data_IF_920685822815
#
_entry.id   IF_920685822815
#
_cell.length_a   1.000
_cell.length_b   1.000
_cell.length_c   1.000
_cell.angle_alpha   90.00
_cell.angle_beta   90.00
_cell.angle_gamma   90.00
#
_symmetry.space_group_name_H-M   'P 1'
#
loop_
_entity.id
_entity.type
_entity.pdbx_description
1 polymer ?
#
# COMPACT_ATOMS: atom_id res chain seq x y z
N UNK A 1 2.32 10.96 16.56
CA UNK A 1 3.33 12.62 17.68
C UNK A 1 3.50 13.54 16.66
N UNK A 2 3.14 14.96 17.23
CA UNK A 2 3.87 15.92 16.27
C UNK A 2 4.42 16.74 17.09
N UNK A 3 5.70 17.39 16.45
CA UNK A 3 6.63 17.76 17.10
C UNK A 3 6.52 19.22 15.94
N UNK A 4 6.30 20.94 16.67
CA UNK A 4 6.51 22.01 15.58
C UNK A 4 7.96 22.54 16.15
N UNK A 5 9.07 22.87 15.66
CA UNK A 5 10.30 23.28 16.07
C UNK A 5 10.45 24.95 15.37
N UNK A 6 9.95 26.26 16.19
CA UNK A 6 9.82 26.97 15.61
C UNK A 6 11.03 28.21 16.95
N UNK A 7 12.21 27.53 16.62
CA UNK A 7 13.00 28.63 17.24
C UNK A 7 14.41 28.42 16.61
N UNK A 8 15.16 28.92 16.53
CA UNK A 8 16.61 28.80 16.61
C UNK A 8 16.88 30.52 17.13
N UNK A 9 17.06 31.04 18.05
CA UNK A 9 18.19 31.79 18.82
C UNK A 9 19.67 31.27 18.18
N UNK A 10 20.73 32.19 18.24
CA UNK A 10 21.62 32.03 18.13
C UNK A 10 22.17 31.71 19.77
N UNK A 11 22.47 30.90 19.91
CA UNK A 11 23.32 30.68 21.39
C UNK A 11 23.81 30.77 21.73
N UNK A 12 24.82 31.97 22.39
CA UNK A 12 26.01 32.52 22.03
C UNK A 12 26.77 31.88 23.35
N UNK A 13 26.46 30.78 24.15
CA UNK A 13 26.80 29.90 25.23
C UNK A 13 27.83 28.68 24.73
N UNK A 14 27.58 28.50 23.10
CA UNK A 14 28.42 27.21 22.87
C UNK A 14 29.41 27.20 21.45
N UNK A 15 30.00 27.74 21.20
CA UNK A 15 30.95 28.13 20.07
C UNK A 15 31.14 26.74 19.26
N UNK A 16 30.54 26.84 17.48
CA UNK A 16 30.44 25.50 16.67
C UNK A 16 29.76 24.84 16.23
N UNK A 17 28.56 25.16 16.31
CA UNK A 17 27.06 24.61 15.88
C UNK A 17 26.03 25.59 16.25
N UNK A 18 25.70 26.71 14.89
CA UNK A 18 24.58 27.33 14.69
C UNK A 18 23.91 26.47 13.72
N UNK A 19 22.33 26.56 13.88
CA UNK A 19 21.17 26.07 13.40
C UNK A 19 20.52 24.48 14.58
N UNK A 20 19.40 24.43 13.84
CA UNK A 20 18.63 23.38 14.10
C UNK A 20 19.31 21.67 13.89
N UNK A 21 19.54 20.61 14.90
CA UNK A 21 19.94 19.41 14.42
C UNK A 21 18.58 18.37 13.88
N UNK A 22 19.03 17.59 13.01
CA UNK A 22 18.61 16.78 12.53
C UNK A 22 17.67 15.57 14.10
N UNK A 23 16.61 15.97 14.06
CA UNK A 23 16.50 14.77 15.23
C UNK A 23 16.02 13.62 14.36
N UNK A 24 16.12 12.56 14.56
CA UNK A 24 16.05 11.17 13.94
C UNK A 24 14.68 10.71 14.28
N UNK A 25 13.95 10.49 13.90
CA UNK A 25 12.17 9.69 14.05
C UNK A 25 12.70 8.43 14.63
N UNK A 26 12.36 7.87 15.58
CA UNK A 26 12.62 6.94 16.44
C UNK A 26 11.58 6.11 17.09
N UNK A 27 10.06 6.68 16.87
CA UNK A 27 8.54 6.29 17.53
C UNK A 27 7.96 6.19 15.46
N UNK A 28 6.76 5.23 15.47
CA UNK A 28 6.35 5.45 14.08
C UNK A 28 5.26 6.46 14.38
N UNK A 29 4.22 6.99 13.58
CA UNK A 29 3.52 7.50 13.20
C UNK A 29 4.01 9.22 13.85
N UNK A 30 5.21 9.86 13.50
CA UNK A 30 5.41 11.38 14.06
C UNK A 30 5.47 11.90 13.18
N UNK A 31 5.74 13.28 13.25
CA UNK A 31 5.91 14.06 12.01
C UNK A 31 7.01 15.21 12.94
N UNK A 32 7.91 15.73 12.55
CA UNK A 32 8.64 16.85 12.84
C UNK A 32 8.68 17.93 11.84
N UNK A 33 8.13 19.18 12.57
CA UNK A 33 8.35 20.41 11.51
C UNK A 33 9.70 21.27 12.06
N UNK A 34 10.07 21.52 10.94
CA UNK A 34 11.21 22.48 11.29
C UNK A 34 11.27 24.18 10.83
N UNK A 35 11.24 25.21 11.35
CA UNK A 35 11.08 26.95 10.68
C UNK A 35 12.20 26.64 9.71
N UNK A 36 13.22 26.45 10.06
CA UNK A 36 14.27 26.30 8.95
C UNK A 36 15.20 25.01 8.23
N UNK A 37 15.57 24.85 7.42
CA UNK A 37 16.55 23.47 6.99
C UNK A 37 17.42 23.63 8.26
N UNK A 38 18.17 22.32 8.26
CA UNK A 38 19.22 21.67 9.05
C UNK A 38 20.38 22.62 8.83
N UNK A 39 20.83 22.96 10.22
CA UNK A 39 22.13 24.31 9.73
C UNK A 39 22.17 25.10 9.83
N UNK A 40 20.77 25.67 9.45
CA UNK A 40 20.31 27.25 9.29
C UNK A 40 20.03 27.68 10.47
N UNK A 41 19.94 29.58 10.60
CA UNK A 41 19.00 29.97 11.40
C UNK A 41 17.43 30.33 10.94
N UNK A 42 16.81 30.06 11.59
CA UNK A 42 15.35 31.01 11.57
C UNK A 42 15.13 31.93 11.95
N UNK A 43 14.35 33.45 11.23
CA UNK A 43 13.91 34.76 11.36
C UNK A 43 13.37 34.66 12.39
N UNK A 44 13.42 35.49 13.43
CA UNK A 44 12.49 35.88 14.02
C UNK A 44 11.40 37.02 13.41
N UNK A 45 10.10 36.77 14.12
CA UNK A 45 9.52 37.97 14.35
C UNK A 45 9.81 39.48 14.57
N UNK A 46 9.42 40.52 14.05
CA UNK A 46 9.84 41.48 15.00
C UNK A 46 9.48 41.95 16.60
N UNK A 47 10.12 42.72 17.40
CA UNK A 47 9.42 42.31 19.04
C UNK A 47 7.73 42.43 19.37
N UNK A 48 7.24 41.40 19.15
CA UNK A 48 5.96 41.65 19.87
C UNK A 48 5.42 40.82 18.60
N UNK A 49 5.85 40.13 17.61
CA UNK A 49 5.22 39.71 15.97
C UNK A 49 5.69 37.86 16.46
N UNK A 50 4.82 37.52 15.83
CA UNK A 50 5.39 36.20 15.19
C UNK A 50 6.23 36.19 14.59
N UNK A 51 7.04 34.95 14.46
CA UNK A 51 8.00 34.50 13.29
C UNK A 51 7.75 34.55 12.09
N UNK A 52 8.26 34.87 10.98
CA UNK A 52 7.78 34.40 9.50
C UNK A 52 7.07 32.93 9.38
N UNK A 53 7.52 32.25 9.83
CA UNK A 53 7.31 30.37 9.94
C UNK A 53 5.89 30.78 11.03
N UNK A 54 5.76 30.64 11.99
CA UNK A 54 4.59 30.93 12.63
C UNK A 54 3.73 31.68 12.09
N UNK A 55 3.47 33.00 11.42
CA UNK A 55 2.52 33.60 10.74
C UNK A 55 1.83 32.98 9.69
N UNK A 56 2.79 31.81 8.65
CA UNK A 56 2.38 31.19 8.34
C UNK A 56 1.34 30.27 8.54
N UNK A 57 2.22 29.29 9.61
CA UNK A 57 1.74 28.02 10.18
C UNK A 57 0.24 28.34 10.50
N UNK A 58 -0.43 29.57 11.51
CA UNK A 58 -1.34 29.99 11.83
C UNK A 58 -2.74 30.54 10.86
N UNK A 59 -1.92 30.79 9.50
CA UNK A 59 -2.44 31.20 8.19
C UNK A 59 -3.46 29.60 8.03
N UNK A 60 -2.06 28.66 7.56
CA UNK A 60 -3.17 27.28 6.69
C UNK A 60 -3.33 26.32 7.66
N UNK A 61 -3.09 26.45 9.04
CA UNK A 61 -3.67 25.71 9.79
C UNK A 61 -5.11 25.33 10.04
N UNK A 62 -6.12 26.60 9.48
CA UNK A 62 -7.72 26.81 9.76
C UNK A 62 -8.20 25.84 8.46
N UNK A 63 -7.10 26.01 7.49
CA UNK A 63 -7.55 25.28 6.24
C UNK A 63 -8.48 23.77 6.41
N UNK A 64 -9.55 23.76 5.78
CA UNK A 64 -10.38 22.50 6.39
C UNK A 64 -9.99 21.05 5.25
N UNK A 65 -9.66 20.09 6.37
CA UNK A 65 -9.45 18.79 5.64
C UNK A 65 -8.26 18.72 4.88
N UNK A 66 -7.34 20.03 4.69
CA UNK A 66 -5.98 19.60 4.19
C UNK A 66 -4.91 18.98 5.51
N UNK A 67 -4.64 18.04 4.87
CA UNK A 67 -2.93 16.92 5.46
C UNK A 67 -2.18 17.80 5.92
N UNK A 68 -2.05 17.36 7.32
CA UNK A 68 -0.79 18.24 7.90
C UNK A 68 0.96 18.38 6.99
N UNK A 69 0.95 17.10 6.38
CA UNK A 69 1.99 17.30 5.22
C UNK A 69 2.00 18.13 4.07
N UNK A 70 0.74 18.64 3.59
CA UNK A 70 0.71 19.60 2.41
C UNK A 70 0.61 21.23 3.29
N UNK A 71 -0.43 21.12 3.96
CA UNK A 71 -0.34 22.47 5.21
C UNK A 71 1.08 22.88 5.60
N UNK A 72 2.14 22.16 5.79
CA UNK A 72 3.50 22.53 6.32
C UNK A 72 4.26 22.64 5.02
N UNK A 73 3.94 22.21 4.08
CA UNK A 73 4.90 22.31 2.63
C UNK A 73 4.29 23.76 2.46
N UNK A 74 2.94 24.27 1.95
CA UNK A 74 2.35 25.63 2.03
C UNK A 74 3.15 26.50 2.68
N UNK A 75 3.10 26.27 3.88
CA UNK A 75 3.64 26.85 4.89
C UNK A 75 5.22 27.61 4.63
N UNK A 76 5.85 26.33 4.18
CA UNK A 76 7.31 26.00 3.76
C UNK A 76 7.65 27.29 2.99
N UNK A 77 6.91 26.84 1.42
CA UNK A 77 6.77 27.63 0.50
C UNK A 77 6.75 29.17 0.67
N UNK A 78 5.69 29.63 1.48
CA UNK A 78 4.94 31.07 1.90
C UNK A 78 6.23 31.46 2.67
N UNK A 79 6.87 30.92 3.57
CA UNK A 79 7.93 31.12 4.39
C UNK A 79 9.29 31.46 3.26
N UNK A 80 9.29 30.63 2.33
CA UNK A 80 10.64 30.46 1.85
C UNK A 80 10.46 31.94 0.65
N UNK A 81 9.27 32.17 0.46
CA UNK A 81 9.09 33.31 -0.72
C UNK A 81 8.98 34.31 -0.01
N UNK A 82 8.91 34.68 1.59
CA UNK A 82 8.83 36.07 1.83
C UNK A 82 10.13 36.53 2.36
N UNK A 83 11.21 35.50 2.54
CA UNK A 83 12.37 35.65 3.42
C UNK A 83 13.27 35.13 2.09
N UNK A 84 12.82 35.15 0.42
CA UNK A 84 13.77 35.33 -0.54
C UNK A 84 14.85 34.62 -0.76
N UNK A 85 14.07 33.28 -0.23
CA UNK A 85 14.61 32.12 0.17
C UNK A 85 16.28 31.81 0.94
N UNK A 86 15.86 32.81 2.06
CA UNK A 86 17.15 32.57 3.06
C UNK A 86 16.37 31.85 4.46
N UNK A 87 14.82 31.75 4.39
CA UNK A 87 14.77 30.46 5.33
C UNK A 87 13.73 29.57 5.00
N UNK A 88 14.20 28.31 4.73
CA UNK A 88 13.33 27.24 4.11
C UNK A 88 12.77 26.06 4.94
N UNK A 89 11.76 26.34 5.07
CA UNK A 89 10.96 25.39 6.20
C UNK A 89 11.23 23.69 5.88
N UNK A 90 11.98 22.90 6.66
CA UNK A 90 11.92 21.09 6.72
C UNK A 90 11.07 20.41 7.30
N UNK A 91 10.22 19.52 6.59
CA UNK A 91 9.63 18.72 7.89
C UNK A 91 10.41 16.98 7.46
N UNK A 92 10.62 16.10 8.77
CA UNK A 92 10.69 15.00 8.63
C UNK A 92 9.34 14.40 9.41
N UNK A 93 8.81 13.12 8.11
CA UNK A 93 7.49 12.45 8.63
C UNK A 93 7.79 10.60 8.33
N UNK A 94 7.39 10.08 9.07
CA UNK A 94 7.27 8.52 9.16
C UNK A 94 4.94 8.54 9.08
N UNK A 95 4.79 9.00 9.07
CA UNK A 95 3.16 9.19 9.72
C UNK A 95 2.78 8.31 8.38
N UNK A 96 2.04 7.19 8.60
CA UNK A 96 1.26 5.86 7.83
C UNK A 96 -0.23 6.72 7.61
N UNK A 97 -0.71 7.34 8.25
CA UNK A 97 -2.14 7.90 8.11
C UNK A 97 -2.44 9.53 7.62
N UNK A 98 -3.19 9.56 6.80
CA UNK A 98 -3.50 11.51 7.38
C UNK A 98 -3.73 11.82 8.18
N UNK A 99 -3.40 13.56 8.59
CA UNK A 99 -4.02 13.80 9.82
C UNK A 99 -4.27 15.50 9.15
N UNK A 100 -5.50 16.02 9.86
CA UNK A 100 -5.46 17.51 9.72
C UNK A 100 -6.00 18.09 10.87
N UNK A 101 -5.81 19.21 10.79
CA UNK A 101 -6.04 19.94 12.11
C UNK A 101 -7.57 20.81 12.37
N UNK A 102 -7.58 21.12 10.92
CA UNK A 102 -9.08 21.01 10.85
C UNK A 102 -9.96 20.01 9.86
N UNK A 103 -10.16 19.04 10.50
CA UNK A 103 -10.91 17.81 10.27
C UNK A 103 -12.69 18.00 10.47
N UNK A 104 -13.19 18.44 8.72
CA UNK A 104 -14.44 18.68 9.02
C UNK A 104 -15.35 17.51 8.13
N UNK A 105 -16.16 16.76 8.48
CA UNK A 105 -16.96 15.48 8.31
C UNK A 105 -16.03 14.46 7.75
N UNK A 106 -15.23 14.46 8.68
CA UNK A 106 -14.05 12.94 7.94
C UNK A 106 -12.89 13.26 6.71
N UNK A 107 -13.57 14.04 6.01
CA UNK A 107 -12.73 14.75 4.98
C UNK A 107 -11.07 14.45 5.01
N UNK A 108 -10.66 14.58 5.74
CA UNK A 108 -8.81 14.11 6.08
C UNK A 108 -8.88 12.52 5.62
N UNK A 109 -9.67 11.87 6.37
CA UNK A 109 -9.62 10.47 5.84
C UNK A 109 -9.54 10.13 4.30
N UNK A 110 -10.15 11.03 3.76
CA UNK A 110 -10.30 10.42 1.97
C UNK A 110 -9.17 10.87 1.02
N UNK A 111 -8.56 11.57 1.77
CA UNK A 111 -7.03 12.36 1.42
C UNK A 111 -5.41 11.99 1.67
N UNK A 112 -5.06 10.72 0.67
CA UNK A 112 -4.11 9.91 1.04
C UNK A 112 -3.57 10.76 -0.31
N UNK A 113 -2.05 11.65 0.19
CA UNK A 113 -0.85 11.70 -0.38
C UNK A 113 0.18 11.39 -0.56
N UNK A 114 0.79 10.38 -0.33
CA UNK A 114 1.84 9.86 -0.84
C UNK A 114 3.36 11.02 -0.80
N UNK A 115 3.68 11.29 -0.19
CA UNK A 115 4.71 12.51 0.22
C UNK A 115 5.46 12.25 -1.24
N UNK A 116 5.95 13.11 -2.09
CA UNK A 116 6.87 13.35 -3.44
C UNK A 116 8.40 13.14 -2.35
N UNK A 117 8.63 12.30 -2.07
CA UNK A 117 10.23 12.70 -1.52
C UNK A 117 11.16 12.57 -2.09
N UNK A 118 12.52 13.30 -2.01
CA UNK A 118 13.45 13.71 -2.45
C UNK A 118 13.23 14.38 -3.99
N UNK A 119 12.63 13.73 -5.25
CA UNK A 119 12.45 13.66 -6.03
C UNK A 119 12.34 15.68 -6.76
N UNK A 120 11.50 16.44 -5.88
CA UNK A 120 11.80 17.78 -6.13
C UNK A 120 12.05 18.82 -5.07
N UNK A 121 13.49 18.14 -4.27
CA UNK A 121 14.32 18.98 -3.57
C UNK A 121 15.02 19.58 -4.22
N UNK A 122 15.28 20.90 -3.85
CA UNK A 122 16.16 21.97 -4.50
C UNK A 122 15.85 22.02 -5.69
N UNK A 123 14.84 21.96 -6.29
CA UNK A 123 14.19 22.38 -7.62
C UNK A 123 13.80 24.22 -7.04
N UNK A 124 14.06 25.22 -8.22
CA UNK A 124 13.66 26.48 -7.96
C UNK A 124 11.99 26.64 -8.75
N UNK A 125 11.05 27.36 -8.23
CA UNK A 125 9.72 27.87 -9.18
C UNK A 125 9.21 27.03 -8.49
N UNK A 126 8.84 25.80 -7.46
CA UNK A 126 7.69 24.80 -7.56
C UNK A 126 6.29 25.71 -7.16
N UNK A 127 5.15 25.18 -7.54
CA UNK A 127 3.99 25.68 -7.37
C UNK A 127 3.35 24.52 -6.89
N UNK A 128 2.20 24.89 -6.18
CA UNK A 128 0.94 24.05 -5.72
C UNK A 128 -0.52 24.41 -6.71
N UNK A 129 -0.86 23.12 -7.50
CA UNK A 129 -2.25 23.67 -8.04
C UNK A 129 -3.04 22.65 -7.93
N UNK A 130 -4.17 22.99 -7.12
CA UNK A 130 -5.24 21.73 -7.04
C UNK A 130 -6.21 22.21 -8.40
N UNK A 131 -6.54 21.10 -8.79
CA UNK A 131 -7.66 20.87 -10.15
C UNK A 131 -9.00 20.64 -9.95
N UNK A 132 -9.64 21.13 -10.43
CA UNK A 132 -11.24 21.36 -10.63
C UNK A 132 -11.18 19.86 -10.74
N UNK A 133 -10.71 18.91 -10.74
CA UNK A 133 -11.89 17.40 -10.65
C UNK A 133 -11.12 16.59 -9.61
N UNK A 134 -9.73 17.43 -8.55
CA UNK A 134 -9.59 16.57 -7.71
C UNK A 134 -8.48 16.33 -7.69
N UNK A 135 -7.66 16.12 -9.04
CA UNK A 135 -6.13 15.84 -8.62
C UNK A 135 -5.46 17.13 -8.35
N UNK A 136 -3.87 16.67 -7.22
CA UNK A 136 -3.02 17.74 -6.78
C UNK A 136 -1.65 17.93 -7.94
N UNK A 137 -1.26 18.88 -8.05
CA UNK A 137 -0.16 18.94 -8.79
C UNK A 137 0.49 19.82 -8.47
N UNK A 138 1.94 19.30 -7.77
CA UNK A 138 3.11 20.05 -7.04
C UNK A 138 4.40 19.90 -8.19
N UNK A 139 4.68 21.29 -8.67
CA UNK A 139 5.91 20.76 -9.53
C UNK A 139 6.18 22.40 -10.05
N UNK A 140 7.00 22.34 -11.25
CA UNK A 140 7.11 23.78 -11.77
C UNK A 140 6.17 23.98 -12.82
N UNK A 141 6.14 25.10 -13.23
CA UNK A 141 4.79 25.90 -13.84
C UNK A 141 5.75 27.02 -14.81
N UNK A 142 5.47 26.96 -15.85
CA UNK A 142 5.72 28.12 -17.07
C UNK A 142 4.29 28.36 -17.55
N UNK A 143 3.90 29.84 -17.70
CA UNK A 143 3.12 30.44 -18.21
C UNK A 143 1.55 29.74 -18.44
N UNK A 144 1.82 29.51 -16.16
CA UNK A 144 0.37 28.58 -15.95
C UNK A 144 0.04 27.43 -16.58
N UNK A 145 1.02 26.76 -17.09
CA UNK A 145 1.19 25.00 -17.72
C UNK A 145 2.32 24.53 -16.96
N UNK A 146 1.65 23.48 -16.22
CA UNK A 146 2.78 22.16 -15.95
C UNK A 146 4.05 22.35 -16.64
N UNK A 147 5.32 22.50 -17.05
CA UNK A 147 6.72 22.27 -17.61
C UNK A 147 7.86 22.42 -16.36
N UNK A 148 8.62 21.31 -16.85
CA UNK A 148 9.83 21.05 -15.91
C UNK A 148 9.57 19.78 -14.87
N UNK A 149 9.78 19.43 -13.69
CA UNK A 149 9.87 18.02 -13.04
C UNK A 149 8.78 18.84 -12.16
N UNK A 150 7.37 17.29 -11.87
CA UNK A 150 6.43 17.83 -11.39
C UNK A 150 5.80 16.56 -10.41
N UNK A 151 4.98 16.28 -9.84
CA UNK A 151 3.89 15.22 -9.09
C UNK A 151 2.58 15.45 -9.13
N UNK A 152 2.07 14.56 -9.77
CA UNK A 152 0.86 14.81 -10.23
C UNK A 152 0.14 13.83 -8.99
N UNK A 153 -0.56 14.18 -8.20
CA UNK A 153 -0.96 13.36 -7.32
C UNK A 153 -2.97 13.13 -8.39
N UNK A 154 -3.68 11.90 -8.65
CA UNK A 154 -4.77 12.06 -8.82
C UNK A 154 -5.81 11.50 -7.78
N UNK A 155 -6.67 11.79 -8.12
CA UNK A 155 -8.27 11.40 -7.22
C UNK A 155 -8.26 10.13 -6.76
N UNK A 156 -7.78 9.08 -7.49
CA UNK A 156 -8.34 7.97 -7.12
C UNK A 156 -6.30 7.24 -7.14
N UNK A 157 -5.94 8.49 -6.27
CA UNK A 157 -4.51 7.80 -5.86
C UNK A 157 -3.56 7.22 -6.51
N UNK A 158 -3.33 7.43 -7.96
CA UNK A 158 -2.19 7.23 -8.34
C UNK A 158 -1.99 8.11 -8.46
N UNK A 159 -0.47 7.90 -8.71
CA UNK A 159 0.62 8.85 -8.57
C UNK A 159 1.29 9.39 -9.89
N UNK A 160 2.01 10.18 -10.61
CA UNK A 160 3.25 10.19 -11.16
C UNK A 160 4.23 11.11 -10.69
N UNK A 161 5.33 10.87 -11.08
CA UNK A 161 6.43 11.79 -10.82
C UNK A 161 7.45 12.09 -11.96
N UNK A 162 7.85 13.16 -12.55
CA UNK A 162 8.54 12.99 -13.55
C UNK A 162 8.50 14.37 -14.39
N UNK A 163 9.05 14.39 -15.75
CA UNK A 163 8.71 15.24 -16.37
C UNK A 163 7.71 15.89 -17.21
N UNK A 164 7.60 17.07 -17.03
CA UNK A 164 6.40 17.82 -17.96
C UNK A 164 6.68 18.82 -18.84
N UNK A 165 5.92 18.78 -19.68
CA UNK A 165 5.85 19.64 -21.06
C UNK A 165 4.30 19.93 -21.59
N UNK A 166 3.96 21.51 -21.21
CA UNK A 166 2.76 21.97 -21.74
C UNK A 166 1.74 21.03 -21.00
N UNK A 167 1.12 20.96 -19.92
CA UNK A 167 -0.05 20.12 -19.09
C UNK A 167 0.66 18.27 -19.42
N UNK A 168 1.55 18.13 -19.96
CA UNK A 168 0.88 16.81 -20.62
C UNK A 168 2.69 15.86 -19.45
N UNK A 169 2.63 14.75 -19.25
CA UNK A 169 3.66 13.83 -19.30
C UNK A 169 4.35 13.38 -20.14
N UNK A 170 5.73 13.83 -20.06
CA UNK A 170 6.88 13.33 -21.13
C UNK A 170 8.04 13.10 -20.30
N UNK A 171 8.93 12.63 -21.89
CA UNK A 171 10.20 12.09 -20.88
C UNK A 171 9.98 10.82 -20.22
N UNK A 172 11.24 11.05 -18.73
CA UNK A 172 11.40 9.92 -18.09
C UNK A 172 10.54 10.17 -16.41
N UNK A 173 9.73 9.19 -16.18
CA UNK A 173 8.97 9.83 -15.22
C UNK A 173 8.36 8.02 -14.80
N UNK A 174 8.03 7.98 -13.75
CA UNK A 174 7.18 7.04 -12.73
C UNK A 174 5.78 6.82 -12.11
N UNK A 175 4.87 6.16 -12.74
CA UNK A 175 3.48 5.82 -12.45
C UNK A 175 2.97 5.24 -11.83
N UNK A 176 2.63 5.42 -10.17
CA UNK A 176 2.32 4.08 -9.43
C UNK A 176 1.06 4.64 -9.31
N UNK A 177 0.50 3.08 -9.72
CA UNK A 177 -1.11 2.44 -9.00
C UNK A 177 -1.82 2.82 -7.79
N UNK A 178 -3.14 2.89 -7.79
CA UNK A 178 -3.49 2.33 -6.48
C UNK A 178 -3.31 1.61 -5.72
N UNK A 179 -2.67 0.33 -6.29
CA UNK A 179 -2.69 -0.73 -5.98
C UNK A 179 -1.19 -1.41 -5.45
N UNK A 180 -0.53 -0.13 -5.44
CA UNK A 180 1.14 -0.30 -5.43
C UNK A 180 2.14 -0.31 -6.48
N UNK A 181 1.29 -0.98 -7.49
CA UNK A 181 2.38 -1.52 -8.69
C UNK A 181 2.69 -0.48 -9.56
N UNK A 182 4.03 -0.11 -10.35
CA UNK A 182 4.26 1.06 -10.67
C UNK A 182 5.12 1.08 -12.24
N UNK A 183 5.33 2.19 -13.03
CA UNK A 183 5.75 1.56 -14.19
C UNK A 183 6.66 2.67 -14.26
N UNK A 184 7.87 2.80 -14.38
CA UNK A 184 9.02 3.34 -14.09
C UNK A 184 9.54 3.25 -15.60
N UNK A 185 9.81 4.53 -16.67
CA UNK A 185 10.59 4.93 -18.32
C UNK A 185 9.85 5.83 -18.37
N UNK A 186 9.57 5.90 -20.21
CA UNK A 186 9.33 7.00 -20.62
C UNK A 186 7.66 7.17 -21.12
N UNK A 187 7.79 8.65 -20.97
CA UNK A 187 6.19 8.97 -21.24
C UNK A 187 6.51 10.34 -22.86
N UNK A 188 5.34 10.28 -23.42
CA UNK A 188 5.22 10.76 -24.66
C UNK A 188 3.58 11.05 -24.64
N UNK A 189 3.17 12.54 -24.62
CA UNK A 189 2.08 13.17 -24.52
C UNK A 189 1.26 12.30 -23.42
N UNK A 190 1.03 12.26 -22.17
CA UNK A 190 0.57 11.49 -21.16
C UNK A 190 0.64 9.66 -21.12
N UNK A 191 1.13 9.39 -22.22
CA UNK A 191 1.34 8.00 -22.45
C UNK A 191 2.82 7.12 -21.99
N UNK A 192 3.05 6.34 -21.99
CA UNK A 192 3.83 5.47 -21.75
C UNK A 192 4.60 5.42 -23.07
N UNK A 193 5.71 5.22 -23.62
CA UNK A 193 6.01 5.43 -24.94
C UNK A 193 7.96 5.18 -25.04
N UNK A 194 8.65 4.24 -25.55
CA UNK A 194 9.61 3.49 -25.60
C UNK A 194 10.15 2.65 -24.29
N UNK A 195 11.10 2.52 -23.92
CA UNK A 195 11.61 1.73 -23.17
C UNK A 195 10.87 2.12 -21.42
N UNK A 196 10.42 0.97 -20.80
CA UNK A 196 10.47 1.06 -19.13
C UNK A 196 10.11 -0.27 -18.37
N UNK A 197 10.21 0.20 -17.29
CA UNK A 197 9.99 -1.53 -16.34
C UNK A 197 8.99 -1.02 -15.44
N UNK A 198 7.50 -2.00 -15.57
CA UNK A 198 6.71 -2.75 -14.85
C UNK A 198 7.59 -3.02 -13.41
N UNK A 199 7.27 -2.50 -12.86
CA UNK A 199 7.51 -2.79 -11.07
C UNK A 199 6.30 -3.34 -10.18
N UNK A 200 5.66 -4.28 -9.80
CA UNK A 200 4.96 -4.77 -8.85
C UNK A 200 4.93 -4.72 -7.88
N UNK A 201 4.38 -5.18 -7.04
CA UNK A 201 3.71 -4.76 -5.52
C UNK A 201 4.58 -6.39 -4.68
N UNK A 202 4.70 -7.25 -5.81
CA UNK A 202 5.40 -8.55 -5.45
C UNK A 202 6.99 -8.43 -5.19
N UNK A 203 7.25 -7.38 -6.18
CA UNK A 203 8.60 -7.34 -6.26
C UNK A 203 9.24 -8.09 -7.02
N UNK A 204 7.80 -8.23 -8.45
CA UNK A 204 7.99 -8.85 -9.91
C UNK A 204 8.81 -7.28 -10.32
N UNK A 205 9.51 -7.70 -11.47
CA UNK A 205 9.57 -6.56 -12.50
C UNK A 205 9.82 -7.17 -13.42
N UNK A 206 9.31 -6.02 -14.95
CA UNK A 206 9.24 -6.65 -16.51
C UNK A 206 9.69 -5.67 -17.39
N UNK A 207 11.12 -5.87 -17.78
CA UNK A 207 11.15 -4.96 -18.80
C UNK A 207 10.08 -4.88 -19.98
N UNK A 208 10.07 -3.95 -20.55
CA UNK A 208 8.68 -3.49 -21.57
C UNK A 208 9.03 -2.38 -22.00
N UNK A 209 8.65 -2.47 -23.59
CA UNK A 209 8.62 -1.53 -24.83
C UNK A 209 7.38 -0.88 -25.37
N UNK A 210 6.84 0.76 -25.04
CA UNK A 210 5.44 0.89 -25.45
C UNK A 210 5.34 1.93 -26.74
N UNK A 211 4.44 1.81 -27.42
CA UNK A 211 4.50 2.90 -28.53
C UNK A 211 2.95 3.27 -28.11
N UNK A 212 3.03 4.77 -27.86
CA UNK A 212 1.83 5.62 -27.72
C UNK A 212 0.91 4.76 -26.53
N UNK A 213 1.08 4.49 -25.74
CA UNK A 213 0.50 3.67 -23.96
C UNK A 213 0.14 2.31 -24.73
N UNK A 214 0.48 1.77 -25.48
CA UNK A 214 0.19 0.40 -26.05
C UNK A 214 2.14 -0.64 -25.93
N UNK A 215 2.09 -1.60 -25.34
CA UNK A 215 2.44 -2.42 -25.20
C UNK A 215 3.15 -3.25 -26.64
N UNK A 216 4.54 -2.71 -26.46
CA UNK A 216 5.27 -3.37 -27.81
C UNK A 216 5.96 -4.57 -27.21
N UNK A 217 5.76 -5.79 -27.84
CA UNK A 217 6.00 -7.31 -27.22
C UNK A 217 7.51 -7.46 -28.25
N UNK A 218 8.58 -6.82 -27.96
CA UNK A 218 10.32 -6.80 -28.29
C UNK A 218 11.00 -7.93 -28.67
N UNK A 219 10.79 -8.95 -27.80
CA UNK A 219 11.91 -9.92 -27.83
C UNK A 219 11.41 -11.14 -28.74
N UNK A 220 12.18 -11.49 -29.80
CA UNK A 220 12.04 -13.64 -30.07
C UNK A 220 12.55 -14.14 -29.13
N UNK A 221 12.18 -14.96 -28.29
CA UNK A 221 12.38 -15.76 -26.99
C UNK A 221 13.59 -15.89 -26.96
N UNK A 222 14.29 -15.56 -25.65
CA UNK A 222 15.88 -15.59 -25.95
C UNK A 222 16.19 -16.76 -24.78
N UNK A 223 17.07 -17.69 -24.98
CA UNK A 223 17.53 -18.26 -24.05
C UNK A 223 18.98 -17.62 -22.76
N UNK A 224 19.60 -18.08 -22.03
CA UNK A 224 20.66 -17.70 -21.47
C UNK A 224 20.89 -19.06 -20.59
N UNK A 225 21.54 -19.49 -21.22
CA UNK A 225 22.39 -21.19 -20.57
C UNK A 225 22.60 -22.44 -20.88
N UNK A 226 22.96 -23.11 -20.83
CA UNK A 226 23.84 -24.64 -21.55
C UNK A 226 22.62 -25.38 -22.38
N UNK A 227 23.29 -25.26 -23.39
CA UNK A 227 22.49 -26.37 -24.47
C UNK A 227 23.06 -27.72 -24.54
N UNK A 228 22.26 -29.11 -24.81
CA UNK A 228 22.76 -30.24 -24.92
C UNK A 228 23.23 -30.63 -26.48
N UNK A 229 23.67 -31.39 -26.19
CA UNK A 229 24.04 -32.02 -28.00
C UNK A 229 23.52 -31.45 -29.07
N UNK A 230 22.44 -31.57 -28.47
CA UNK A 230 20.71 -31.61 -29.71
C UNK A 230 20.69 -30.11 -30.00
N UNK A 231 21.26 -29.03 -29.37
CA UNK A 231 20.49 -27.59 -28.98
C UNK A 231 19.36 -26.99 -28.27
N UNK A 232 19.26 -28.58 -27.24
CA UNK A 232 18.14 -28.01 -26.29
C UNK A 232 18.60 -27.67 -25.11
N UNK A 233 17.35 -26.96 -24.30
CA UNK A 233 17.93 -25.94 -23.56
C UNK A 233 18.37 -27.43 -21.59
N UNK A 234 19.66 -27.02 -21.64
CA UNK A 234 19.80 -28.13 -20.47
C UNK A 234 20.74 -27.49 -19.34
N UNK A 235 20.73 -27.80 -17.81
CA UNK A 235 21.46 -27.43 -16.73
C UNK A 235 20.59 -25.83 -16.72
N UNK A 236 21.39 -25.37 -15.91
CA UNK A 236 21.16 -23.87 -15.28
C UNK A 236 20.54 -23.27 -16.27
N UNK A 237 19.41 -22.35 -16.68
CA UNK A 237 19.23 -21.26 -17.52
C UNK A 237 18.05 -20.52 -17.06
N UNK A 238 17.91 -19.25 -17.81
CA UNK A 238 16.79 -18.36 -17.65
C UNK A 238 16.42 -18.28 -19.53
N UNK A 239 14.86 -18.49 -19.24
CA UNK A 239 14.47 -18.38 -20.79
C UNK A 239 13.67 -17.13 -20.54
N UNK A 240 13.57 -16.20 -21.31
CA UNK A 240 12.67 -14.87 -21.45
C UNK A 240 11.91 -14.91 -22.75
N UNK A 241 10.30 -15.47 -22.78
CA UNK A 241 9.69 -15.92 -23.71
C UNK A 241 9.26 -14.48 -24.57
N UNK A 242 8.58 -14.73 -25.78
CA UNK A 242 8.34 -13.39 -26.30
C UNK A 242 6.94 -12.64 -25.80
N UNK A 243 6.53 -12.92 -24.82
CA UNK A 243 5.30 -12.54 -23.84
C UNK A 243 5.93 -11.31 -22.52
N UNK A 244 7.72 -11.79 -22.60
CA UNK A 244 8.23 -11.11 -21.18
C UNK A 244 8.43 -12.20 -20.15
N UNK A 245 7.46 -13.14 -20.14
CA UNK A 245 7.87 -14.29 -19.24
C UNK A 245 9.44 -14.84 -18.55
N UNK A 246 9.71 -14.53 -17.61
CA UNK A 246 10.93 -15.35 -17.18
C UNK A 246 10.75 -16.35 -16.37
N UNK A 247 11.32 -17.05 -17.02
CA UNK A 247 11.62 -18.66 -16.21
C UNK A 247 12.97 -19.07 -15.65
N UNK A 248 13.36 -19.53 -14.87
CA UNK A 248 14.57 -19.34 -14.42
C UNK A 248 14.60 -20.56 -13.72
N UNK A 249 15.64 -21.40 -14.05
CA UNK A 249 15.57 -22.82 -13.31
C UNK A 249 16.25 -23.95 -14.31
N UNK A 250 16.18 -25.18 -13.26
CA UNK A 250 16.88 -26.20 -14.18
C UNK A 250 16.39 -27.10 -15.39
N UNK A 251 16.82 -26.75 -16.89
CA UNK A 251 16.30 -27.32 -18.19
C UNK A 251 16.99 -28.56 -18.07
N UNK A 252 15.72 -29.90 -18.66
CA UNK A 252 16.25 -31.03 -18.66
C UNK A 252 15.82 -31.19 -20.34
N UNK A 253 16.88 -31.33 -21.03
CA UNK A 253 16.20 -31.56 -22.43
C UNK A 253 15.18 -30.92 -23.33
N UNK A 254 15.39 -29.51 -22.86
CA UNK A 254 14.33 -28.15 -22.92
C UNK A 254 12.92 -28.10 -22.29
N UNK A 255 13.16 -29.39 -21.40
CA UNK A 255 12.06 -28.77 -20.29
C UNK A 255 12.57 -28.48 -18.86
N UNK A 256 11.93 -26.97 -18.69
CA UNK A 256 11.89 -26.83 -17.14
C UNK A 256 11.55 -27.69 -16.10
N UNK A 257 12.25 -27.91 -14.91
CA UNK A 257 12.15 -28.90 -14.38
C UNK A 257 12.58 -28.40 -12.66
N UNK A 258 11.65 -29.13 -11.43
CA UNK A 258 12.66 -28.52 -10.06
C UNK A 258 11.80 -27.51 -9.75
N UNK A 259 12.93 -26.84 -8.69
CA UNK A 259 12.41 -25.95 -8.08
C UNK A 259 12.94 -24.74 -9.12
N UNK A 260 11.92 -23.70 -9.75
CA UNK A 260 12.07 -22.81 -10.53
C UNK A 260 11.39 -21.50 -9.96
N UNK A 261 11.84 -20.38 -10.72
CA UNK A 261 11.36 -18.89 -10.53
C UNK A 261 10.66 -18.21 -11.35
N UNK A 262 9.20 -18.22 -11.75
CA UNK A 262 8.65 -18.30 -13.18
C UNK A 262 8.00 -16.68 -12.13
N UNK A 263 8.34 -15.41 -13.29
CA UNK A 263 7.26 -14.22 -13.17
C UNK A 263 6.54 -14.25 -14.82
N UNK A 264 5.62 -14.31 -14.63
CA UNK A 264 4.63 -13.73 -15.59
C UNK A 264 4.42 -12.80 -16.13
N UNK A 265 3.21 -12.67 -17.24
CA UNK A 265 3.24 -11.52 -18.10
C UNK A 265 2.87 -10.35 -17.47
N UNK A 266 1.97 -10.85 -16.48
CA UNK A 266 0.82 -10.14 -15.42
C UNK A 266 1.42 -9.63 -14.39
N UNK A 267 2.96 -9.99 -14.21
CA UNK A 267 3.59 -9.66 -12.93
C UNK A 267 3.41 -10.57 -11.47
N UNK A 268 2.82 -11.60 -12.24
CA UNK A 268 2.51 -13.23 -10.99
C UNK A 268 3.85 -13.04 -11.24
N UNK A 269 4.32 -14.07 -9.97
CA UNK A 269 5.82 -14.49 -9.74
C UNK A 269 5.47 -15.49 -9.04
N UNK A 270 6.18 -16.58 -9.24
CA UNK A 270 5.96 -18.19 -8.52
C UNK A 270 7.60 -18.57 -8.42
N UNK A 271 7.76 -18.97 -6.89
CA UNK A 271 9.16 -19.71 -6.52
C UNK A 271 8.39 -21.38 -6.30
N UNK A 272 8.80 -22.23 -6.47
CA UNK A 272 8.76 -23.41 -5.80
C UNK A 272 8.86 -24.55 -7.38
N UNK A 273 8.53 -25.91 -6.55
CA UNK A 273 8.19 -27.31 -7.36
C UNK A 273 7.90 -26.88 -8.65
N UNK A 274 8.19 -27.55 -9.99
CA UNK A 274 7.60 -27.61 -11.26
C UNK A 274 7.67 -28.49 -11.69
N UNK A 275 6.47 -28.91 -12.64
CA UNK A 275 6.16 -30.12 -13.75
C UNK A 275 5.44 -29.71 -14.54
N UNK A 276 5.78 -30.57 -15.69
CA UNK A 276 4.93 -30.19 -17.13
C UNK A 276 4.53 -29.23 -17.01
N UNK A 277 5.38 -27.89 -16.87
CA UNK A 277 5.06 -26.86 -17.26
C UNK A 277 4.01 -25.40 -16.16
N UNK A 278 3.55 -25.83 -15.25
CA UNK A 278 2.87 -25.57 -13.87
C UNK A 278 3.54 -25.85 -12.55
N UNK A 279 3.89 -25.00 -11.90
CA UNK A 279 3.57 -25.24 -10.13
C UNK A 279 3.12 -26.84 -9.56
N UNK A 280 3.88 -27.37 -9.25
CA UNK A 280 3.84 -28.67 -8.98
C UNK A 280 4.27 -28.98 -7.96
N UNK A 281 4.24 -29.40 -6.27
CA UNK A 281 4.69 -29.49 -5.19
C UNK A 281 4.74 -28.68 -4.21
N UNK A 282 5.44 -28.06 -3.77
CA UNK A 282 5.84 -26.84 -2.58
C UNK A 282 6.43 -25.59 -3.45
N UNK A 283 5.59 -24.72 -2.89
CA UNK A 283 6.05 -23.19 -3.53
C UNK A 283 5.01 -21.60 -3.37
N UNK A 284 5.61 -20.95 -3.71
CA UNK A 284 5.06 -19.78 -3.16
C UNK A 284 4.42 -18.99 -4.57
N UNK A 285 3.43 -18.43 -4.18
CA UNK A 285 2.89 -18.12 -5.32
C UNK A 285 2.60 -16.13 -5.08
N UNK A 286 2.87 -15.32 -5.51
CA UNK A 286 2.63 -13.68 -5.35
C UNK A 286 2.07 -13.03 -6.49
N UNK A 287 0.89 -12.08 -5.98
CA UNK A 287 0.20 -11.97 -7.07
C UNK A 287 -0.02 -10.20 -6.96
N UNK A 288 -0.18 -9.51 -8.42
CA UNK A 288 -0.05 -8.37 -8.40
C UNK A 288 -0.59 -7.17 -7.45
N UNK A 289 -1.71 -7.93 -6.42
CA UNK A 289 -2.79 -6.95 -5.23
C UNK A 289 -2.12 -7.33 -4.19
N UNK A 290 -0.87 -8.00 -4.05
CA UNK A 290 -0.19 -8.04 -2.70
C UNK A 290 -0.40 -9.88 -2.03
N UNK A 291 -1.74 -9.85 -2.77
CA UNK A 291 -1.99 -11.76 -2.51
C UNK A 291 -0.68 -12.71 -2.11
N UNK A 292 -0.06 -13.26 -1.53
CA UNK A 292 0.15 -14.31 -1.41
C UNK A 292 -0.35 -15.94 -0.81
N UNK A 293 0.28 -16.95 -1.77
CA UNK A 293 -0.49 -18.54 -1.28
C UNK A 293 0.97 -18.94 -1.35
N UNK A 294 0.93 -19.89 -0.13
CA UNK A 294 1.86 -20.69 -0.25
C UNK A 294 2.00 -22.14 0.67
N UNK A 295 2.03 -23.16 -0.06
CA UNK A 295 1.68 -24.54 0.32
C UNK A 295 2.27 -25.59 -0.99
N UNK A 296 1.00 -26.34 -1.30
CA UNK A 296 1.49 -27.19 -2.18
C UNK A 296 0.51 -26.88 -3.30
N UNK A 297 1.07 -27.10 -4.24
CA UNK A 297 0.49 -26.73 -5.63
C UNK A 297 0.09 -27.88 -6.41
N UNK A 298 -0.48 -28.03 -7.09
CA UNK A 298 -1.19 -29.10 -8.39
C UNK A 298 -2.04 -28.75 -9.30
N UNK A 299 -1.16 -28.26 -10.41
CA UNK A 299 -1.52 -28.18 -11.95
C UNK A 299 -1.37 -26.63 -11.44
N UNK A 300 -1.14 -25.72 -10.82
CA UNK A 300 -0.63 -24.56 -10.79
C UNK A 300 -1.90 -23.79 -9.60
N UNK A 301 -2.63 -24.64 -9.10
CA UNK A 301 -3.59 -24.04 -8.23
C UNK A 301 -3.37 -24.57 -6.63
N UNK A 302 -3.04 -23.62 -5.70
CA UNK A 302 -2.82 -24.35 -4.15
C UNK A 302 -4.19 -25.40 -3.91
N UNK A 303 -3.63 -26.64 -3.63
CA UNK A 303 -4.33 -27.73 -2.77
C UNK A 303 -3.77 -28.46 -2.19
N UNK A 304 -4.00 -27.68 -0.72
CA UNK A 304 -3.12 -28.43 0.71
C UNK A 304 -3.55 -28.78 1.83
N UNK A 305 -3.61 -29.43 2.60
CA UNK A 305 -3.84 -29.69 3.96
C UNK A 305 -3.59 -28.34 5.29
N UNK A 306 -2.64 -27.61 4.71
CA UNK A 306 -2.08 -26.80 5.78
C UNK A 306 -1.55 -25.51 4.86
N UNK A 307 -1.86 -25.41 3.59
CA UNK A 307 -1.84 -24.14 3.04
C UNK A 307 -1.52 -22.78 3.64
N UNK A 308 -1.33 -21.78 3.21
CA UNK A 308 -1.16 -20.44 3.81
C UNK A 308 -2.02 -19.29 2.87
N UNK A 309 -3.19 -18.55 2.84
CA UNK A 309 -3.00 -17.29 1.88
C UNK A 309 -3.12 -16.24 2.96
N UNK A 310 -2.38 -15.11 2.35
CA UNK A 310 -2.43 -13.91 2.85
C UNK A 310 -2.88 -12.81 2.21
N UNK A 311 -3.74 -12.15 1.96
CA UNK A 311 -4.34 -10.86 1.77
C UNK A 311 -3.87 -9.89 1.50
N UNK A 312 -3.74 -9.32 0.24
CA UNK A 312 -3.12 -7.42 0.19
C UNK A 312 -3.12 -6.37 1.06
N UNK A 313 -4.25 -6.79 1.95
CA UNK A 313 -4.35 -5.76 3.86
C UNK A 313 -3.79 -6.34 4.67
N UNK A 314 -2.75 -7.91 4.11
CA UNK A 314 -2.51 -8.55 5.58
C UNK A 314 -3.09 -9.40 6.51
N UNK A 315 -4.30 -9.67 5.85
CA UNK A 315 -5.57 -10.73 6.54
C UNK A 315 -4.57 -12.30 6.12
N UNK A 316 -4.79 -13.35 7.14
CA UNK A 316 -4.30 -14.16 7.01
C UNK A 316 -5.31 -15.53 7.23
N UNK A 317 -5.31 -16.63 5.90
CA UNK A 317 -5.77 -17.56 6.28
C UNK A 317 -4.64 -19.12 6.11
N UNK A 318 -4.94 -20.04 7.12
CA UNK A 318 -3.85 -20.85 7.33
C UNK A 318 -5.08 -21.74 7.04
N UNK A 319 -5.01 -23.25 6.88
CA UNK A 319 -5.38 -24.41 6.54
C UNK A 319 -5.70 -24.90 5.30
N UNK A 320 -6.94 -26.44 5.16
CA UNK A 320 -7.56 -26.79 3.66
C UNK A 320 -7.44 -26.28 2.54
N UNK A 321 -7.06 -26.01 1.93
CA UNK A 321 -7.46 -25.57 0.41
C UNK A 321 -7.76 -26.67 -0.86
N UNK A 322 -9.04 -26.27 -1.71
CA UNK A 322 -8.78 -27.47 -2.88
C UNK A 322 -9.12 -26.09 -3.76
N UNK A 323 -8.20 -26.01 -5.06
CA UNK A 323 -8.11 -25.12 -6.15
C UNK A 323 -8.61 -23.49 -5.63
N UNK A 324 -7.62 -23.70 -4.56
CA UNK A 324 -6.52 -21.81 -4.35
C UNK A 324 -7.58 -21.48 -3.44
N UNK A 325 -9.20 -22.41 -3.26
CA UNK A 325 -9.87 -21.51 -2.10
C UNK A 325 -9.72 -22.22 -0.78
N UNK A 326 -10.07 -21.83 0.70
CA UNK A 326 -10.21 -22.41 2.02
C UNK A 326 -11.25 -22.89 1.55
N UNK A 327 -11.18 -24.38 2.20
CA UNK A 327 -11.84 -25.84 1.97
C UNK A 327 -11.19 -27.29 2.94
N UNK A 328 -12.35 -27.20 4.11
CA UNK A 328 -11.74 -28.00 5.01
C UNK A 328 -11.71 -26.94 6.75
N UNK A 329 -10.89 -27.60 7.07
CA UNK A 329 -10.76 -26.91 8.30
C UNK A 329 -9.37 -25.93 8.20
N UNK A 330 -9.89 -24.82 8.89
CA UNK A 330 -8.76 -23.58 8.17
C UNK A 330 -9.45 -22.10 9.38
N UNK A 331 -8.28 -21.66 9.98
CA UNK A 331 -8.30 -20.64 10.47
C UNK A 331 -8.12 -19.14 9.87
N UNK A 332 -8.61 -18.22 9.90
CA UNK A 332 -8.67 -17.16 8.65
C UNK A 332 -8.50 -15.98 10.32
N UNK A 333 -7.50 -15.15 10.04
CA UNK A 333 -7.31 -14.42 11.07
C UNK A 333 -7.00 -12.76 10.46
N UNK A 334 -7.62 -11.66 10.80
CA UNK A 334 -7.54 -10.56 10.80
C UNK A 334 -6.34 -9.67 10.96
N UNK A 335 -5.56 -8.32 10.54
CA UNK A 335 -4.58 -7.83 10.81
C UNK A 335 -4.99 -6.95 12.55
N UNK A 336 -6.35 -7.05 12.69
CA UNK A 336 -6.85 -6.31 13.77
C UNK A 336 -7.71 -7.35 15.11
N UNK A 337 -6.52 -8.53 14.95
CA UNK A 337 -6.71 -9.65 15.92
C UNK A 337 -7.92 -10.50 15.99
N UNK A 338 -8.73 -9.77 14.81
CA UNK A 338 -10.26 -11.00 15.49
C UNK A 338 -9.93 -12.17 14.33
N UNK A 339 -10.47 -13.58 14.76
CA UNK A 339 -10.12 -14.87 13.59
C UNK A 339 -11.56 -15.59 13.73
N UNK A 340 -11.53 -16.35 12.82
CA UNK A 340 -12.74 -17.77 12.30
C UNK A 340 -11.91 -18.19 12.48
N UNK A 341 -12.25 -19.47 13.18
CA UNK A 341 -11.87 -20.92 12.37
C UNK A 341 -13.07 -21.81 12.35
N UNK A 342 -12.63 -22.77 12.03
CA UNK A 342 -13.67 -24.14 11.50
C UNK A 342 -13.44 -24.62 10.18
N UNK A 343 -15.30 -25.13 9.91
CA UNK A 343 -15.02 -25.84 8.61
C UNK A 343 -15.55 -24.79 7.21
N UNK A 344 -14.66 -24.55 6.10
CA UNK A 344 -15.05 -24.42 5.06
C UNK A 344 -14.89 -24.24 3.96
N UNK A 345 -16.07 -24.24 2.79
CA UNK A 345 -16.49 -24.50 1.94
C UNK A 345 -16.03 -23.44 1.27
N UNK A 346 -15.34 -23.35 -0.48
CA UNK A 346 -15.81 -22.44 -1.18
C UNK A 346 -14.79 -21.18 -0.95
N UNK A 347 -14.34 -20.87 0.38
CA UNK A 347 -13.45 -19.84 0.75
C UNK A 347 -14.21 -19.05 1.94
N UNK A 348 -15.49 -20.03 1.98
CA UNK A 348 -16.79 -19.32 3.54
C UNK A 348 -16.47 -20.12 4.54
N UNK A 349 -16.30 -19.72 5.84
CA UNK A 349 -16.97 -20.55 7.11
C UNK A 349 -18.22 -20.85 6.52
N UNK A 350 -18.50 -22.68 6.95
CA UNK A 350 -19.82 -23.39 7.12
C UNK A 350 -19.46 -24.53 7.50
N UNK A 351 -20.54 -24.55 8.24
CA UNK A 351 -20.85 -25.90 9.16
C UNK A 351 -20.56 -24.96 10.85
N UNK A 352 -19.79 -26.24 11.57
CA UNK A 352 -19.38 -25.42 12.94
C UNK A 352 -18.27 -24.66 12.94
N UNK A 353 -18.19 -23.65 13.80
CA UNK A 353 -17.26 -22.54 13.80
C UNK A 353 -17.44 -21.75 14.93
N UNK A 354 -15.76 -20.91 15.46
CA UNK A 354 -15.75 -20.50 16.43
C UNK A 354 -15.32 -18.59 15.76
N UNK A 355 -15.65 -17.61 16.04
CA UNK A 355 -15.68 -16.54 15.57
C UNK A 355 -15.11 -15.73 17.09
N UNK A 356 -14.03 -14.86 16.66
CA UNK A 356 -13.73 -13.78 18.02
C UNK A 356 -13.32 -11.99 16.83
N UNK A 357 -14.71 -11.55 17.46
CA UNK A 357 -14.26 -10.47 16.99
C UNK A 357 -12.99 -9.40 17.38
N UNK A 358 -12.92 -8.27 16.89
CA UNK A 358 -11.50 -7.22 17.35
C UNK A 358 -12.06 -6.35 18.92
N UNK A 359 -13.77 -6.26 19.07
CA UNK A 359 -14.12 -5.64 20.23
C UNK A 359 -14.25 -6.34 21.45
N UNK A 360 -13.64 -7.96 20.92
CA UNK A 360 -13.89 -9.21 21.86
C UNK A 360 -15.34 -9.93 21.86
N UNK A 361 -16.42 -9.59 21.36
CA UNK A 361 -17.49 -10.36 21.30
C UNK A 361 -16.91 -11.87 20.56
N UNK A 362 -17.12 -12.74 20.63
CA UNK A 362 -17.75 -14.43 20.07
C UNK A 362 -18.77 -14.65 19.88
N UNK A 363 -18.76 -15.60 18.67
CA UNK A 363 -20.15 -16.60 18.24
C UNK A 363 -19.32 -17.89 18.04
N UNK A 364 -19.62 -19.24 18.57
CA UNK A 364 -19.61 -20.17 18.78
C UNK A 364 -21.05 -20.85 18.02
N UNK A 365 -21.13 -21.43 17.09
CA UNK A 365 -21.87 -21.99 16.48
C UNK A 365 -21.75 -22.49 15.18
N UNK A 366 -23.14 -22.55 14.27
CA UNK A 366 -23.41 -22.49 13.16
C UNK A 366 -22.81 -21.62 11.87
N UNK A 367 -22.81 -22.20 11.11
CA UNK A 367 -22.12 -21.29 9.52
C UNK A 367 -22.57 -21.98 8.39
N UNK A 368 -23.43 -20.58 7.80
CA UNK A 368 -23.87 -20.33 6.37
C UNK A 368 -22.86 -19.59 5.40
N UNK A 369 -22.29 -20.05 4.48
CA UNK A 369 -21.51 -19.05 3.57
C UNK A 369 -21.29 -17.60 4.07
N UNK A 370 -20.71 -18.11 5.56
CA UNK A 370 -19.65 -17.11 6.46
C UNK A 370 -20.85 -16.40 7.61
N UNK A 371 -22.49 -16.62 7.43
CA UNK A 371 -23.19 -16.06 8.25
C UNK A 371 -23.53 -16.80 9.87
N UNK A 372 -23.63 -16.55 10.43
CA UNK A 372 -24.55 -16.83 11.95
C UNK A 372 -25.44 -17.96 11.28
N UNK A 373 -25.95 -18.90 11.36
CA UNK A 373 -27.00 -19.62 11.53
C UNK A 373 -27.51 -20.83 12.08
N UNK A 374 -28.22 -21.51 11.99
CA UNK A 374 -28.39 -22.87 13.08
C UNK A 374 -28.70 -22.54 13.99
N UNK A 375 -28.07 -23.43 15.07
CA UNK A 375 -27.22 -23.04 16.43
C UNK A 375 -26.23 -22.04 16.92
N UNK A 376 -26.38 -21.69 17.66
CA UNK A 376 -25.03 -20.65 18.35
C UNK A 376 -25.13 -19.98 19.69
N UNK A 377 -24.31 -19.93 20.00
CA UNK A 377 -23.63 -19.03 21.39
C UNK A 377 -23.04 -17.42 21.00
N UNK A 378 -23.94 -16.61 21.24
CA UNK A 378 -23.37 -14.84 20.55
C UNK A 378 -22.83 -14.58 22.40
N UNK A 379 -21.80 -13.82 22.51
CA UNK A 379 -20.80 -13.51 23.78
C UNK A 379 -20.62 -12.08 23.53
N UNK A 380 -20.74 -11.15 23.69
CA UNK A 380 -20.72 -9.63 23.76
C UNK A 380 -19.72 -9.87 25.04
N UNK A 381 -19.07 -8.69 24.55
CA UNK A 381 -17.28 -8.13 25.35
C UNK A 381 -17.78 -7.72 26.70
N UNK A 382 -19.00 -7.26 26.57
CA UNK A 382 -19.86 -7.03 27.89
C UNK A 382 -20.47 -7.72 29.27
N UNK A 383 -20.32 -9.45 28.44
CA UNK A 383 -20.50 -10.17 29.29
C UNK A 383 -22.24 -10.84 29.05
N UNK A 384 -22.94 -9.96 28.06
CA UNK A 384 -24.08 -10.58 27.69
C UNK A 384 -24.13 -11.80 26.90
N UNK A 385 -24.63 -12.68 26.84
CA UNK A 385 -24.81 -14.14 25.95
C UNK A 385 -26.34 -14.08 25.50
N UNK A 386 -25.95 -14.63 24.06
CA UNK A 386 -27.22 -15.08 23.25
C UNK A 386 -27.07 -16.48 22.96
N UNK A 387 -27.80 -17.46 23.18
CA UNK A 387 -27.83 -19.06 23.15
C UNK A 387 -28.68 -19.46 22.56
N UNK A 388 -28.97 -19.82 21.18
CA UNK A 388 -29.85 -19.94 20.52
C UNK A 388 -30.41 -20.37 18.75
N UNK A 389 -30.89 -20.10 18.73
CA UNK A 389 -31.17 -20.21 16.55
C UNK A 389 -30.89 -18.91 16.06
N UNK A 390 -30.34 -18.86 14.70
CA UNK A 390 -30.19 -17.93 14.30
C UNK A 390 -30.33 -18.66 12.82
N UNK A 391 -30.41 -17.23 12.26
CA UNK A 391 -30.89 -17.00 10.60
C UNK A 391 -30.01 -15.77 9.97
N UNK A 392 -28.85 -16.25 9.28
CA UNK A 392 -28.61 -15.27 8.48
C UNK A 392 -28.12 -13.78 9.20
N UNK A 393 -27.19 -13.70 10.25
CA UNK A 393 -26.68 -13.10 11.49
C UNK A 393 -27.77 -12.68 12.34
N UNK A 394 -29.09 -12.76 12.08
CA UNK A 394 -29.76 -12.42 12.98
C UNK A 394 -30.59 -13.59 13.92
N UNK A 395 -31.06 -12.88 15.32
CA UNK A 395 -31.14 -13.63 16.38
C UNK A 395 -32.85 -14.48 15.57
N UNK A 396 -33.66 -15.82 15.67
CA UNK A 396 -34.13 -16.13 15.19
C UNK A 396 -34.60 -17.86 16.27
N UNK A 397 -35.87 -17.73 15.61
CA UNK A 397 -36.48 -18.45 16.66
C UNK A 397 -36.36 -18.75 18.81
N UNK A 398 -36.46 -20.42 18.83
CA UNK A 398 -36.00 -20.21 20.28
C UNK A 398 -34.62 -19.58 20.26
N UNK A 399 -34.65 -19.14 22.18
CA UNK A 399 -33.19 -18.71 22.67
C UNK A 399 -32.97 -17.91 23.84
N UNK A 400 -32.12 -18.43 24.61
CA UNK A 400 -32.08 -17.58 25.95
C UNK A 400 -31.13 -16.23 25.69
N UNK A 401 -31.21 -15.43 26.00
CA UNK A 401 -30.51 -13.99 26.14
C UNK A 401 -30.15 -14.23 27.42
N UNK A 402 -28.63 -13.48 28.29
CA UNK A 402 -28.48 -13.83 29.71
C UNK A 402 -27.82 -12.42 29.71
N UNK A 403 -28.06 -11.54 30.64
CA UNK A 403 -27.87 -10.47 31.10
C UNK A 403 -26.40 -10.71 31.90
N UNK A 404 -25.49 -9.63 32.58
CA UNK A 404 -24.01 -10.02 33.57
C UNK A 404 -24.73 -10.01 34.84
N UNK A 405 -25.91 -9.42 34.83
CA UNK A 405 -26.74 -9.31 36.48
C UNK A 405 -27.10 -10.85 36.51
N UNK A 406 -26.88 -11.84 35.43
CA UNK A 406 -27.91 -13.40 36.14
C UNK A 406 -29.09 -13.23 35.42
N UNK A 407 -29.83 -11.80 35.19
CA UNK A 407 -31.18 -12.14 34.66
C UNK A 407 -30.96 -12.95 33.09
N UNK A 408 -32.51 -13.63 32.97
CA UNK A 408 -32.19 -14.03 31.66
C UNK A 408 -33.91 -14.19 31.15
N UNK A 409 -33.79 -14.09 29.88
CA UNK A 409 -34.98 -14.20 28.95
C UNK A 409 -34.90 -15.35 28.09
N UNK A 410 -36.03 -16.19 28.42
CA UNK A 410 -35.92 -17.53 27.29
C UNK A 410 -37.37 -17.77 26.81
N UNK A 411 -37.43 -17.44 25.18
CA UNK A 411 -38.19 -17.22 24.01
C UNK A 411 -37.96 -17.44 23.13
N UNK A 412 -38.79 -17.02 22.13
CA UNK A 412 -38.68 -16.70 21.13
C UNK A 412 -38.13 -15.18 20.29
N UNK A 413 -37.42 -15.57 19.60
CA UNK A 413 -36.87 -14.56 18.45
C UNK A 413 -37.25 -14.92 17.06
N UNK A 414 -38.18 -13.16 17.12
CA UNK A 414 -38.59 -12.80 15.13
C UNK A 414 -37.35 -12.39 14.15
#
# INVERSE_FOLDING_TARGET
NFIILDACRENELSGDQVGLSIISLVSKDTLIAYSTSPGKVARDGKKGENSPYTKQLLKFIKTPNQPIEIMLKEVGLAVSNKTNGEQVPWVSTNLTSNFCFNDVDGGCANVFIPFPGHFLDGLPNLKVKDLDNGDLYVGQMENSMFNGKGVMTYINRAKYEGDFVDDKKEGYGTLTQPNGNSYEGNFLNNKKHGTGTLIFINGATIETEWDMGIRIFITPEHYTGDLDDQGRRHGAGILVTSFGEKLDGVWNHGTLEGVVKVTYSEGIFYEGEWENNNPNGEGKKFYTDGQIYEGTFINGELTDKEGTKTWGNGDVYKGEFLDSKPNGTGTFTNTNGGYSHGEWENGFLNGEGHKVMINGDRYDGDFFNGQYHGNGIYTWSDGISYDGQWKNHQKHGRGKYTWPSGSTYDGEFL
#
